data_IF_139562535650
#
_entry.id   IF_139562535650
#
_cell.length_a   1.000
_cell.length_b   1.000
_cell.length_c   1.000
_cell.angle_alpha   90.00
_cell.angle_beta   90.00
_cell.angle_gamma   90.00
#
_symmetry.space_group_name_H-M   'P 1'
#
loop_
_entity.id
_entity.type
_entity.pdbx_description
1 polymer ?
#
# COMPACT_ATOMS: atom_id res chain seq x y z
N UNK A 1 -16.38 20.87 -43.03
CA UNK A 1 -15.03 20.16 -43.49
C UNK A 1 -14.97 19.55 -42.50
N UNK A 2 -14.50 19.40 -41.29
CA UNK A 2 -14.25 17.94 -40.37
C UNK A 2 -15.48 16.93 -40.27
N UNK A 3 -16.64 17.24 -40.75
CA UNK A 3 -17.49 16.23 -41.00
C UNK A 3 -17.32 15.23 -41.98
N UNK A 4 -16.28 15.27 -42.62
CA UNK A 4 -15.93 14.75 -44.22
C UNK A 4 -14.76 14.01 -43.64
N UNK A 5 -14.25 13.41 -42.78
CA UNK A 5 -13.00 12.70 -42.44
C UNK A 5 -13.70 11.63 -41.87
N UNK A 6 -13.11 11.04 -42.69
CA UNK A 6 -13.81 9.37 -42.65
C UNK A 6 -13.11 8.52 -40.98
N UNK A 7 -11.73 9.14 -40.62
CA UNK A 7 -10.94 8.37 -40.05
C UNK A 7 -11.05 8.75 -38.62
N UNK A 8 -11.15 7.99 -37.72
CA UNK A 8 -11.66 8.37 -36.73
C UNK A 8 -10.32 9.08 -35.55
N UNK A 9 -9.49 8.27 -35.78
CA UNK A 9 -7.96 8.66 -35.28
C UNK A 9 -7.67 10.41 -36.23
N UNK A 10 -7.71 10.75 -37.54
CA UNK A 10 -7.26 11.51 -37.60
C UNK A 10 -8.09 12.88 -37.55
N UNK A 11 -9.63 12.50 -37.25
CA UNK A 11 -10.26 13.32 -36.72
C UNK A 11 -10.05 13.68 -35.59
N UNK A 12 -9.99 12.95 -34.29
CA UNK A 12 -8.92 13.22 -33.40
C UNK A 12 -7.75 13.88 -33.03
N UNK A 13 -6.48 13.64 -33.77
CA UNK A 13 -5.54 14.16 -33.90
C UNK A 13 -5.82 15.77 -34.92
N UNK A 14 -6.67 15.85 -35.30
CA UNK A 14 -6.89 17.37 -35.54
C UNK A 14 -7.32 18.68 -34.84
N UNK A 15 -8.55 17.65 -33.44
CA UNK A 15 -9.19 18.60 -32.75
C UNK A 15 -7.68 18.63 -31.61
N UNK A 16 -7.10 17.81 -31.65
CA UNK A 16 -6.09 18.13 -30.72
C UNK A 16 -4.84 19.14 -30.68
N UNK A 17 -5.12 19.53 -32.46
CA UNK A 17 -4.08 20.56 -32.90
C UNK A 17 -4.75 22.29 -32.29
N UNK A 18 -6.73 21.63 -32.09
CA UNK A 18 -7.05 22.83 -32.54
C UNK A 18 -6.72 23.85 -30.92
N UNK A 19 -7.15 25.00 -31.04
CA UNK A 19 -7.08 25.79 -29.62
C UNK A 19 -8.41 25.37 -28.71
N UNK A 20 -8.18 25.10 -28.11
CA UNK A 20 -9.49 24.39 -26.84
C UNK A 20 -10.42 24.94 -26.76
N UNK A 21 -10.68 26.40 -27.27
CA UNK A 21 -12.18 26.73 -26.83
C UNK A 21 -13.15 26.86 -28.15
N UNK A 22 -12.57 26.25 -28.94
CA UNK A 22 -13.38 25.95 -30.70
C UNK A 22 -13.44 25.02 -30.80
N UNK A 23 -12.75 23.77 -29.98
CA UNK A 23 -12.94 22.37 -29.93
C UNK A 23 -13.78 21.85 -29.04
N UNK A 24 -13.94 22.77 -27.72
CA UNK A 24 -15.21 22.57 -27.24
C UNK A 24 -16.28 22.73 -27.99
N UNK A 25 -16.79 23.65 -28.88
CA UNK A 25 -17.88 24.18 -29.32
C UNK A 25 -18.21 23.26 -30.16
N UNK A 26 -17.39 22.91 -31.11
CA UNK A 26 -17.40 22.00 -32.04
C UNK A 26 -17.83 20.59 -31.35
N UNK A 27 -17.12 20.14 -30.12
CA UNK A 27 -17.82 18.81 -29.72
C UNK A 27 -19.30 18.42 -29.07
N UNK A 28 -19.01 19.80 -28.64
CA UNK A 28 -20.01 20.07 -27.42
C UNK A 28 -21.75 20.17 -28.56
N UNK A 29 -21.40 20.89 -29.44
CA UNK A 29 -22.96 21.01 -30.30
C UNK A 29 -23.22 20.45 -31.88
N UNK A 30 -22.18 19.41 -31.66
CA UNK A 30 -22.20 18.45 -33.41
C UNK A 30 -22.41 17.04 -33.19
N UNK A 31 -23.71 16.50 -33.06
CA UNK A 31 -24.10 15.11 -32.38
C UNK A 31 -23.30 14.39 -33.20
N UNK A 32 -22.93 14.82 -34.96
CA UNK A 32 -22.36 13.97 -35.57
C UNK A 32 -21.42 13.63 -35.85
N UNK A 33 -20.27 15.06 -35.07
CA UNK A 33 -18.78 14.50 -34.66
C UNK A 33 -18.86 13.46 -33.55
N UNK A 34 -19.86 13.79 -32.09
CA UNK A 34 -19.92 13.08 -31.57
C UNK A 34 -20.29 11.34 -31.37
N UNK A 35 -21.02 11.32 -32.52
CA UNK A 35 -21.28 10.10 -32.54
C UNK A 35 -20.32 8.97 -33.86
N UNK A 36 -19.01 9.72 -34.32
CA UNK A 36 -17.98 9.38 -34.73
C UNK A 36 -17.08 9.10 -34.36
N UNK A 37 -16.87 10.07 -33.03
CA UNK A 37 -15.90 10.41 -32.17
C UNK A 37 -15.87 8.77 -30.92
N UNK A 38 -17.24 8.29 -31.02
CA UNK A 38 -18.15 7.72 -29.82
C UNK A 38 -17.40 8.33 -28.66
N UNK A 39 -17.67 9.55 -28.53
CA UNK A 39 -17.76 10.15 -27.43
C UNK A 39 -18.93 11.48 -26.92
N UNK A 40 -19.29 11.50 -26.04
CA UNK A 40 -20.62 11.98 -25.32
C UNK A 40 -20.29 13.08 -24.92
N UNK A 41 -20.79 14.18 -24.40
CA UNK A 41 -20.47 15.32 -23.42
C UNK A 41 -19.78 15.01 -22.08
N UNK A 42 -19.77 13.97 -21.57
CA UNK A 42 -19.62 13.50 -20.10
C UNK A 42 -18.25 12.90 -20.45
N UNK A 43 -17.84 12.11 -21.17
CA UNK A 43 -16.64 11.36 -22.23
C UNK A 43 -15.83 12.82 -22.02
N UNK A 44 -16.04 13.50 -22.89
CA UNK A 44 -15.40 14.95 -23.36
C UNK A 44 -15.10 15.59 -22.37
N UNK A 45 -16.01 16.06 -21.16
CA UNK A 45 -15.34 17.14 -19.99
C UNK A 45 -14.55 16.05 -19.02
N UNK A 46 -14.41 14.85 -19.07
CA UNK A 46 -13.81 14.24 -18.53
C UNK A 46 -12.19 14.21 -19.29
N UNK A 47 -12.02 14.53 -20.48
CA UNK A 47 -10.93 14.15 -21.43
C UNK A 47 -10.12 15.95 -20.83
N UNK A 48 -11.22 16.87 -20.90
CA UNK A 48 -10.68 17.88 -20.73
C UNK A 48 -10.32 18.41 -18.93
N UNK A 49 -11.03 17.74 -18.06
CA UNK A 49 -10.35 17.67 -16.50
C UNK A 49 -9.03 16.50 -16.75
N UNK A 50 -8.65 15.38 -17.02
CA UNK A 50 -7.54 14.79 -17.81
C UNK A 50 -6.59 15.83 -17.92
N UNK A 51 -6.73 16.52 -19.50
CA UNK A 51 -5.68 17.82 -19.61
C UNK A 51 -5.74 18.61 -18.68
N UNK A 52 -5.96 19.38 -17.85
CA UNK A 52 -5.85 20.24 -16.70
C UNK A 52 -4.89 19.42 -15.90
N UNK A 53 -5.61 18.31 -15.42
CA UNK A 53 -4.87 17.71 -14.40
C UNK A 53 -2.96 17.15 -15.14
N UNK A 54 -2.96 17.06 -16.42
CA UNK A 54 -1.78 16.50 -16.59
C UNK A 54 -0.87 17.96 -16.78
N UNK A 55 -1.39 18.74 -17.27
CA UNK A 55 -0.81 20.40 -17.40
C UNK A 55 -0.08 21.13 -15.82
N UNK A 56 -1.50 20.94 -15.07
CA UNK A 56 -1.16 21.31 -13.60
C UNK A 56 0.49 20.34 -13.11
N UNK A 57 0.04 18.77 -13.28
CA UNK A 57 0.94 18.12 -12.33
C UNK A 57 1.83 16.80 -13.57
N UNK A 58 2.26 17.65 -14.36
CA UNK A 58 3.28 17.15 -15.14
C UNK A 58 2.96 15.32 -15.34
N UNK A 59 2.00 15.58 -15.19
CA UNK A 59 1.84 14.01 -16.04
C UNK A 59 1.31 13.43 -17.36
N UNK A 60 1.14 12.18 -17.77
CA UNK A 60 0.68 11.67 -19.31
C UNK A 60 -0.23 10.85 -19.06
N UNK A 61 -1.64 11.55 -18.37
CA UNK A 61 -2.53 10.04 -18.22
C UNK A 61 -3.21 10.23 -19.66
N UNK A 62 -3.42 9.28 -20.19
CA UNK A 62 -3.96 9.10 -22.06
C UNK A 62 -5.95 9.24 -22.08
N UNK A 63 -6.75 8.34 -20.66
CA UNK A 63 -7.42 8.54 -20.45
C UNK A 63 -8.06 8.19 -19.20
N UNK A 64 -10.20 7.94 -19.16
CA UNK A 64 -10.16 7.47 -17.55
C UNK A 64 -10.02 5.91 -17.75
N UNK A 65 -9.65 5.44 -18.68
CA UNK A 65 -9.41 3.83 -18.58
C UNK A 65 -7.33 3.74 -18.35
N UNK A 66 -6.68 4.85 -18.04
CA UNK A 66 -5.07 4.93 -17.18
C UNK A 66 -5.19 4.00 -15.78
N UNK A 67 -4.59 3.38 -16.16
CA UNK A 67 -4.02 2.18 -14.70
C UNK A 67 -3.08 2.75 -13.55
N UNK A 68 -2.48 3.95 -14.12
CA UNK A 68 -1.27 3.54 -12.95
C UNK A 68 -1.42 5.43 -12.42
N UNK A 69 -1.63 5.88 -11.56
CA UNK A 69 -1.74 7.39 -11.11
C UNK A 69 -0.50 7.42 -10.57
N UNK A 70 0.83 8.09 -10.78
CA UNK A 70 1.86 8.82 -9.79
C UNK A 70 1.63 10.14 -9.39
N UNK A 71 1.27 10.45 -8.29
CA UNK A 71 0.82 11.55 -7.96
C UNK A 71 1.60 12.38 -5.89
N UNK A 72 3.11 11.80 -6.88
CA UNK A 72 3.99 12.21 -5.64
C UNK A 72 4.33 13.53 -4.84
N UNK A 73 4.17 14.21 -3.85
CA UNK A 73 4.26 15.55 -3.34
C UNK A 73 3.22 16.34 -3.79
N UNK A 74 1.71 15.92 -4.49
CA UNK A 74 0.58 17.00 -4.64
C UNK A 74 -0.40 17.11 -3.09
N UNK A 75 -0.46 18.14 -3.27
CA UNK A 75 -2.06 18.36 -2.53
C UNK A 75 -3.05 17.36 -2.43
N UNK A 76 -3.21 16.62 -1.53
CA UNK A 76 -4.03 15.28 -1.55
C UNK A 76 -5.64 16.08 -1.73
N UNK A 77 -6.01 16.93 -1.56
CA UNK A 77 -7.32 17.56 -1.58
C UNK A 77 -7.59 17.75 -2.85
N UNK A 78 -6.77 18.73 -3.38
CA UNK A 78 -7.07 19.20 -4.77
C UNK A 78 -6.96 17.60 -5.84
N UNK A 79 -6.29 16.84 -5.79
CA UNK A 79 -6.19 15.38 -6.86
C UNK A 79 -7.16 14.74 -6.58
N UNK A 80 -7.78 14.80 -5.01
CA UNK A 80 -9.34 14.06 -4.82
C UNK A 80 -10.42 14.59 -5.37
N UNK A 81 -10.50 15.96 -5.77
CA UNK A 81 -11.51 16.37 -6.54
C UNK A 81 -11.22 15.92 -8.46
N UNK A 82 -10.20 15.66 -8.73
CA UNK A 82 -9.82 15.20 -9.99
C UNK A 82 -9.92 13.57 -10.26
N UNK A 83 -9.32 13.16 -9.18
CA UNK A 83 -10.18 11.30 -9.18
C UNK A 83 -11.33 11.18 -9.24
N UNK A 84 -11.93 11.65 -8.51
CA UNK A 84 -13.43 11.94 -8.49
C UNK A 84 -14.17 12.71 -9.84
N UNK A 85 -13.85 13.94 -10.08
CA UNK A 85 -14.61 13.47 -11.75
C UNK A 85 -14.27 12.91 -12.92
N UNK A 86 -13.24 12.45 -12.96
CA UNK A 86 -12.41 11.36 -13.80
C UNK A 86 -13.32 10.31 -13.45
N UNK A 87 -13.18 9.48 -12.33
CA UNK A 87 -13.76 8.14 -12.06
C UNK A 87 -13.38 7.58 -12.70
N UNK A 88 -11.69 7.20 -12.79
CA UNK A 88 -10.82 5.87 -12.94
C UNK A 88 -11.49 4.57 -12.94
N UNK A 89 -11.49 4.22 -13.74
CA UNK A 89 -12.18 2.44 -13.75
C UNK A 89 -11.33 1.30 -13.88
N UNK A 90 -10.01 1.48 -14.22
CA UNK A 90 -8.94 1.03 -14.46
C UNK A 90 -7.78 0.55 -13.55
N UNK A 91 -7.83 1.53 -12.78
CA UNK A 91 -6.65 1.83 -11.44
C UNK A 91 -5.79 0.36 -10.99
N UNK A 92 -4.65 0.29 -11.42
CA UNK A 92 -3.95 -1.05 -10.46
C UNK A 92 -3.19 -0.15 -9.92
N UNK A 93 -2.35 0.72 -9.74
CA UNK A 93 -1.45 1.31 -8.72
C UNK A 93 -1.64 2.82 -8.60
N UNK A 94 -1.68 3.46 -7.32
CA UNK A 94 -2.23 4.76 -6.88
C UNK A 94 -1.09 5.12 -5.76
N UNK A 95 -0.24 6.02 -6.35
CA UNK A 95 0.72 6.71 -5.16
C UNK A 95 0.66 8.07 -5.02
N UNK A 96 0.49 8.03 -3.73
CA UNK A 96 -0.12 9.01 -2.97
C UNK A 96 0.97 9.77 -2.05
N UNK A 97 2.24 9.08 -2.73
CA UNK A 97 3.29 9.60 -1.30
C UNK A 97 3.28 11.10 -0.92
N UNK A 98 3.81 11.54 0.09
CA UNK A 98 4.03 12.88 0.71
C UNK A 98 2.76 13.98 -0.51
N UNK A 99 1.47 13.73 0.02
CA UNK A 99 0.63 13.97 -0.51
C UNK A 99 -0.74 14.75 0.48
N UNK A 100 0.29 14.88 1.86
CA UNK A 100 -0.34 15.95 2.71
C UNK A 100 -1.89 15.11 3.60
N UNK A 101 -1.74 13.89 3.08
CA UNK A 101 -3.47 13.40 2.98
C UNK A 101 -3.68 12.59 5.04
N UNK A 102 -4.52 13.16 5.12
CA UNK A 102 -5.00 12.95 6.54
C UNK A 102 -6.05 11.61 6.40
N UNK A 103 -6.98 11.61 5.73
CA UNK A 103 -8.29 10.48 5.12
C UNK A 103 -8.60 10.86 3.90
N UNK A 104 -8.90 9.52 3.51
CA UNK A 104 -9.44 8.72 2.63
C UNK A 104 -10.64 8.64 1.56
N UNK A 105 -11.49 9.52 2.78
CA UNK A 105 -13.50 9.12 2.98
C UNK A 105 -13.66 10.09 1.20
N UNK A 106 -13.00 10.80 0.87
CA UNK A 106 -13.18 11.42 -0.61
C UNK A 106 -13.29 10.25 -1.89
N UNK A 107 -12.57 9.36 -1.28
CA UNK A 107 -12.15 8.53 -2.30
C UNK A 107 -13.38 7.13 -2.39
N UNK A 108 -13.89 7.16 -1.50
CA UNK A 108 -15.15 5.75 -1.10
C UNK A 108 -15.73 5.60 -2.16
N UNK A 109 -15.93 6.96 -3.49
CA UNK A 109 -17.07 6.73 -4.75
C UNK A 109 -16.48 6.01 -5.89
N UNK A 110 -15.04 6.30 -5.56
CA UNK A 110 -14.19 5.18 -6.70
C UNK A 110 -14.02 4.13 -6.91
N UNK A 111 -14.37 3.45 -7.89
CA UNK A 111 -13.75 1.72 -7.72
C UNK A 111 -12.44 1.70 -7.85
N UNK A 112 -12.19 1.09 -6.65
CA UNK A 112 -10.51 0.80 -6.85
C UNK A 112 -10.30 -0.95 -6.81
N UNK A 113 -11.27 -1.47 -7.15
CA UNK A 113 -11.43 -2.84 -6.87
C UNK A 113 -10.43 -3.41 -7.59
N UNK A 114 -9.78 -3.32 -8.62
CA UNK A 114 -8.65 -3.35 -9.39
C UNK A 114 -7.29 -3.32 -9.10
N UNK A 115 -7.38 -2.91 -7.61
CA UNK A 115 -6.11 -2.27 -7.08
C UNK A 115 -5.07 -2.96 -6.85
N UNK A 116 -3.70 -2.75 -7.33
CA UNK A 116 -2.94 -3.74 -7.09
C UNK A 116 -1.45 -3.09 -5.88
N UNK A 117 -1.62 -1.71 -6.18
CA UNK A 117 -0.66 -1.19 -5.52
C UNK A 117 -1.28 -0.13 -5.05
N UNK A 118 -1.25 0.17 -3.49
CA UNK A 118 -1.45 1.21 -2.71
C UNK A 118 -0.33 1.74 -2.17
N UNK A 119 0.18 3.04 -2.42
CA UNK A 119 1.61 3.64 -2.09
C UNK A 119 0.78 5.36 -1.17
N UNK A 120 0.96 5.27 0.25
CA UNK A 120 0.39 6.23 0.75
C UNK A 120 1.72 6.63 2.23
N UNK A 121 2.86 6.51 1.61
CA UNK A 121 3.79 6.81 2.65
C UNK A 121 4.15 8.30 2.77
N UNK A 122 4.15 8.75 4.02
CA UNK A 122 4.10 10.28 4.35
C UNK A 122 3.38 11.21 4.22
N UNK A 123 2.56 10.30 4.72
CA UNK A 123 1.52 11.44 4.82
C UNK A 123 1.08 11.51 6.31
N UNK A 124 -0.43 12.06 6.80
CA UNK A 124 -0.83 12.72 8.04
C UNK A 124 -2.26 11.63 8.52
N UNK A 125 -2.01 10.39 8.06
CA UNK A 125 -3.57 9.26 7.76
C UNK A 125 -3.02 8.83 9.23
N UNK A 126 -4.29 8.55 10.76
CA UNK A 126 -4.37 8.09 11.55
C UNK A 126 -5.21 7.13 11.81
N UNK A 127 -5.84 6.85 11.28
CA UNK A 127 -7.06 6.07 10.74
C UNK A 127 -7.33 5.17 9.63
N UNK A 128 -7.22 4.23 9.23
CA UNK A 128 -7.00 3.23 8.27
C UNK A 128 -8.66 2.87 7.83
N UNK A 129 -9.70 2.91 8.46
CA UNK A 129 -11.23 2.73 8.14
C UNK A 129 -11.25 2.58 6.66
N UNK A 130 -10.94 3.13 6.07
CA UNK A 130 -11.11 3.84 4.17
C UNK A 130 -10.80 2.62 3.88
N UNK A 131 -10.00 1.66 4.26
CA UNK A 131 -9.68 0.59 3.42
C UNK A 131 -11.07 -0.67 3.48
N UNK A 132 -11.74 -0.34 4.34
CA UNK A 132 -12.96 -1.22 4.40
C UNK A 132 -14.08 -0.82 3.03
N UNK A 133 -13.90 0.41 2.79
CA UNK A 133 -14.95 0.99 1.85
C UNK A 133 -14.24 0.68 0.56
N UNK A 134 -13.02 0.33 0.72
CA UNK A 134 -12.22 0.22 -1.12
C UNK A 134 -12.75 -0.79 -1.68
N UNK A 135 -12.66 -1.91 -1.10
CA UNK A 135 -13.11 -3.26 -1.61
C UNK A 135 -12.05 -4.06 -2.29
N UNK A 136 -10.62 -3.85 -1.60
CA UNK A 136 -9.03 -3.97 -1.88
C UNK A 136 -9.01 -5.18 -2.29
N UNK A 137 -9.41 -6.41 -2.43
CA UNK A 137 -9.22 -7.46 -2.55
C UNK A 137 -8.33 -7.97 -3.66
N UNK A 138 -8.33 -7.43 -4.55
CA UNK A 138 -6.76 -7.97 -5.47
C UNK A 138 -5.56 -6.48 -5.01
N UNK A 139 -5.57 -6.19 -4.07
CA UNK A 139 -4.24 -5.46 -3.24
C UNK A 139 -3.37 -6.48 -3.31
N UNK A 140 -2.08 -6.27 -3.46
CA UNK A 140 -0.81 -6.90 -3.64
C UNK A 140 0.14 -6.27 -2.60
N UNK A 141 0.26 -4.77 -2.67
CA UNK A 141 0.71 -4.22 -1.74
C UNK A 141 0.37 -2.60 -1.72
N UNK A 142 0.52 -2.58 -0.15
CA UNK A 142 -0.29 -1.57 1.00
C UNK A 142 1.03 -1.22 1.74
N UNK A 143 1.45 0.34 1.18
CA UNK A 143 2.42 0.96 2.06
C UNK A 143 2.24 1.78 2.52
N UNK A 144 2.13 2.38 3.91
CA UNK A 144 1.73 3.25 5.35
C UNK A 144 2.34 3.48 5.64
N UNK A 145 3.71 3.57 4.88
CA UNK A 145 5.05 3.84 5.95
C UNK A 145 5.28 5.20 6.56
N UNK A 146 5.18 5.66 7.36
CA UNK A 146 5.50 7.14 7.85
C UNK A 146 4.35 8.41 8.16
N UNK A 147 3.49 7.84 8.84
CA UNK A 147 1.89 8.11 9.31
C UNK A 147 1.89 8.35 10.60
N UNK A 148 0.51 8.55 11.09
CA UNK A 148 0.30 8.41 12.34
C UNK A 148 -0.58 7.13 12.97
N UNK A 149 -0.42 6.55 12.16
CA UNK A 149 -1.68 5.10 12.83
C UNK A 149 -0.93 4.27 13.88
N UNK A 150 -2.07 4.67 15.02
CA UNK A 150 -1.93 4.19 16.44
C UNK A 150 -2.69 2.69 16.34
N UNK A 151 -3.71 2.76 15.83
CA UNK A 151 -4.52 1.15 15.91
C UNK A 151 -4.81 0.56 14.11
N UNK A 152 -4.89 -0.82 14.31
CA UNK A 152 -5.22 -1.42 13.01
C UNK A 152 -6.38 -2.33 13.02
N UNK A 153 -7.40 -1.83 14.03
CA UNK A 153 -8.35 -2.77 14.18
C UNK A 153 -8.87 -3.70 13.13
N UNK A 154 -8.85 -1.98 11.98
CA UNK A 154 -9.65 -1.78 10.68
C UNK A 154 -9.47 -3.30 9.87
N UNK A 155 -8.04 -4.25 10.28
CA UNK A 155 -7.99 -5.09 9.45
C UNK A 155 -8.63 -6.56 10.07
N UNK A 156 -9.66 -6.56 10.76
CA UNK A 156 -10.53 -7.63 11.06
C UNK A 156 -11.58 -7.94 10.06
N UNK A 157 -12.00 -6.82 9.69
CA UNK A 157 -13.05 -6.55 8.58
C UNK A 157 -12.50 -6.80 7.59
N UNK A 158 -11.32 -7.20 6.78
CA UNK A 158 -10.89 -7.09 5.80
C UNK A 158 -10.16 -8.36 5.53
N UNK A 159 -10.66 -8.97 4.12
CA UNK A 159 -10.14 -10.17 3.12
C UNK A 159 -8.47 -9.85 2.26
N UNK A 160 -7.23 -9.63 2.97
CA UNK A 160 -6.40 -9.68 2.42
C UNK A 160 -6.10 -11.06 1.73
N UNK A 161 -7.12 -11.71 0.37
CA UNK A 161 -6.53 -12.57 -0.13
C UNK A 161 -5.76 -12.77 -1.37
N UNK A 162 -5.24 -11.71 -1.50
CA UNK A 162 -4.01 -11.25 -2.58
C UNK A 162 -2.50 -10.56 -1.79
N UNK A 163 -2.74 -10.00 -0.67
CA UNK A 163 -1.62 -9.26 0.26
C UNK A 163 -0.62 -9.97 -0.27
N UNK A 164 0.76 -9.40 -0.55
CA UNK A 164 1.98 -10.01 -0.38
C UNK A 164 3.14 -9.18 0.24
N UNK A 165 2.80 -7.43 -0.02
CA UNK A 165 3.50 -6.65 0.99
C UNK A 165 2.92 -5.32 1.89
N UNK A 166 3.39 -5.67 3.17
CA UNK A 166 2.17 -4.49 4.09
C UNK A 166 3.63 -4.06 4.65
N UNK A 167 3.38 -2.78 4.74
CA UNK A 167 4.04 -1.92 5.32
C UNK A 167 3.48 -0.76 6.01
N UNK A 168 3.82 -1.34 7.70
CA UNK A 168 3.23 -0.25 8.63
C UNK A 168 4.47 0.73 9.42
N UNK A 169 5.36 0.55 8.87
CA UNK A 169 6.60 1.15 9.57
C UNK A 169 6.86 2.35 10.04
N UNK A 170 7.38 3.10 10.74
CA UNK A 170 7.62 4.40 11.13
C UNK A 170 6.07 5.22 11.75
N UNK A 171 4.83 4.42 12.17
CA UNK A 171 3.83 4.95 12.42
C UNK A 171 3.84 5.21 13.80
N UNK A 172 3.06 4.92 15.08
CA UNK A 172 2.36 5.25 16.03
C UNK A 172 1.98 3.87 16.63
N UNK A 173 1.92 2.56 16.29
CA UNK A 173 1.35 1.60 16.55
C UNK A 173 2.21 1.22 17.99
N UNK A 174 0.98 1.04 19.28
CA UNK A 174 1.84 0.61 20.36
C UNK A 174 1.32 -0.78 21.17
N UNK A 175 0.01 -1.27 20.30
CA UNK A 175 -0.73 -2.69 20.57
C UNK A 175 -1.24 -2.72 19.77
N UNK A 176 -1.26 -4.47 19.73
CA UNK A 176 -2.01 -4.72 18.16
C UNK A 176 -3.09 -5.04 18.54
N UNK A 177 -4.25 -4.17 18.81
CA UNK A 177 -5.38 -4.61 19.29
C UNK A 177 -6.38 -5.46 18.10
N UNK A 178 -6.19 -6.29 17.86
CA UNK A 178 -6.56 -7.33 17.27
C UNK A 178 -7.14 -8.76 18.26
N UNK A 179 -8.53 -8.88 17.92
CA UNK A 179 -9.58 -9.61 18.79
C UNK A 179 -9.61 -10.82 18.10
N UNK A 180 -9.71 -10.97 16.44
CA UNK A 180 -10.23 -12.11 15.30
C UNK A 180 -9.28 -11.87 14.44
N UNK A 181 -9.35 -13.42 14.36
CA UNK A 181 -8.54 -13.85 13.08
C UNK A 181 -7.98 -13.00 12.05
N UNK A 182 -7.12 -12.56 11.66
CA UNK A 182 -6.60 -12.19 10.35
C UNK A 182 -6.05 -12.58 9.40
N UNK A 183 -6.53 -12.92 8.31
CA UNK A 183 -5.85 -14.12 7.26
C UNK A 183 -5.13 -13.36 6.49
N UNK A 184 -4.08 -13.47 6.20
CA UNK A 184 -2.72 -13.21 5.22
C UNK A 184 -2.23 -14.19 4.10
N UNK A 185 -2.98 -14.64 3.25
CA UNK A 185 -2.39 -16.30 2.84
C UNK A 185 -1.46 -16.39 2.23
N UNK A 186 -1.21 -15.05 1.60
CA UNK A 186 -0.03 -14.30 0.66
C UNK A 186 0.88 -13.92 0.89
N UNK A 187 0.81 -13.20 2.23
CA UNK A 187 1.45 -12.39 2.33
C UNK A 187 3.01 -12.41 3.07
N UNK A 188 3.87 -12.04 2.16
CA UNK A 188 5.75 -12.46 1.97
C UNK A 188 5.94 -11.58 2.96
N UNK A 189 5.86 -9.89 3.08
CA UNK A 189 6.70 -9.00 3.66
C UNK A 189 5.66 -8.34 4.49
N UNK A 190 6.12 -8.24 5.67
CA UNK A 190 5.35 -7.88 6.90
C UNK A 190 6.45 -6.77 7.63
N UNK A 191 6.10 -5.41 7.23
CA UNK A 191 7.28 -4.12 8.22
C UNK A 191 6.46 -3.52 8.96
N UNK A 192 6.52 -3.50 10.39
CA UNK A 192 5.86 -3.10 10.97
C UNK A 192 7.29 -2.31 12.22
N UNK A 193 8.12 -2.00 11.67
CA UNK A 193 9.37 -1.36 12.68
C UNK A 193 9.14 0.08 12.26
N UNK A 194 10.27 0.45 13.71
CA UNK A 194 10.21 1.48 14.17
C UNK A 194 8.99 2.55 14.34
N UNK A 195 7.94 1.52 15.52
CA UNK A 195 6.52 2.01 15.69
C UNK A 195 6.94 2.29 17.38
N UNK A 196 5.96 1.91 18.35
CA UNK A 196 6.24 1.98 19.80
C UNK A 196 5.45 0.49 20.59
N UNK A 197 5.49 -0.64 19.52
CA UNK A 197 4.96 -2.07 19.92
C UNK A 197 6.00 -1.99 21.75
N UNK A 198 5.11 -2.45 22.45
CA UNK A 198 5.26 -3.22 23.66
C UNK A 198 5.53 -4.53 23.50
N UNK A 199 3.93 -4.99 23.29
CA UNK A 199 3.80 -6.47 23.39
C UNK A 199 3.15 -7.32 21.84
N UNK A 200 3.57 -7.84 21.38
CA UNK A 200 3.67 -8.76 20.17
C UNK A 200 2.55 -10.03 20.57
N UNK A 201 1.77 -9.97 21.53
CA UNK A 201 0.86 -11.20 21.79
C UNK A 201 0.03 -11.26 21.11
N UNK A 202 -0.47 -10.45 20.46
CA UNK A 202 -1.79 -10.39 19.66
C UNK A 202 -1.18 -11.08 18.37
N UNK A 203 -0.02 -11.50 17.69
CA UNK A 203 0.35 -11.66 16.96
C UNK A 203 -0.42 -12.55 16.10
N UNK A 204 -0.79 -13.80 17.45
CA UNK A 204 -1.09 -14.77 17.28
C UNK A 204 -2.30 -14.57 16.53
N UNK A 205 -3.30 -13.44 16.47
CA UNK A 205 -4.25 -13.70 15.82
C UNK A 205 -4.25 -13.27 14.16
N UNK A 206 -2.71 -13.14 13.71
CA UNK A 206 -2.29 -13.29 12.09
C UNK A 206 -2.25 -14.25 11.74
N UNK A 207 -2.81 -15.02 10.72
CA UNK A 207 -2.60 -16.17 10.00
C UNK A 207 -1.90 -16.20 8.42
N UNK A 208 -0.50 -16.12 8.95
CA UNK A 208 0.42 -16.15 7.71
C UNK A 208 0.86 -17.23 6.83
N UNK A 209 -0.04 -17.50 5.93
CA UNK A 209 0.57 -18.60 4.62
C UNK A 209 1.98 -18.60 3.98
N UNK A 210 2.42 -17.27 4.01
CA UNK A 210 3.74 -17.79 3.49
C UNK A 210 5.00 -16.66 3.66
N UNK A 211 4.90 -16.07 4.81
CA UNK A 211 5.57 -14.76 5.52
C UNK A 211 7.36 -15.33 5.20
N UNK A 212 7.69 -14.18 4.67
CA UNK A 212 9.37 -14.83 4.12
C UNK A 212 10.04 -13.77 4.36
N UNK A 213 9.75 -12.53 5.18
CA UNK A 213 10.38 -11.30 5.68
C UNK A 213 9.26 -10.73 6.95
N UNK A 214 9.88 -10.43 8.09
CA UNK A 214 9.38 -9.64 9.46
C UNK A 214 10.50 -9.02 9.83
N UNK A 215 9.88 -7.34 9.52
CA UNK A 215 10.85 -6.50 10.12
C UNK A 215 9.74 -5.64 11.41
N UNK A 216 10.49 -6.01 12.72
CA UNK A 216 9.64 -5.39 13.96
C UNK A 216 10.96 -4.43 14.57
N UNK A 217 12.11 -4.48 13.98
CA UNK A 217 12.87 -3.61 14.87
C UNK A 217 12.96 -2.06 15.44
N UNK A 218 13.52 -1.59 15.84
CA UNK A 218 12.81 -0.31 16.59
C UNK A 218 11.50 -0.09 16.83
N UNK A 219 11.16 -0.86 17.82
CA UNK A 219 9.73 -0.91 19.14
C UNK A 219 10.78 -1.03 20.52
N UNK A 220 9.83 -1.17 21.79
CA UNK A 220 9.56 -1.88 22.78
C UNK A 220 8.79 -2.87 23.31
N UNK A 221 9.70 -4.02 22.27
CA UNK A 221 9.50 -5.38 22.89
C UNK A 221 10.88 -6.14 23.64
N UNK A 222 9.65 -6.58 24.57
CA UNK A 222 10.07 -6.89 25.69
C UNK A 222 10.17 -8.59 25.71
N UNK A 223 9.04 -9.45 25.09
CA UNK A 223 8.68 -10.43 25.00
C UNK A 223 8.49 -11.25 23.27
N UNK A 224 8.59 -12.30 22.95
CA UNK A 224 8.88 -12.55 21.71
C UNK A 224 8.34 -13.95 21.86
N UNK A 225 7.81 -14.17 22.69
CA UNK A 225 7.09 -15.72 22.75
C UNK A 225 6.19 -16.33 22.22
N UNK A 226 5.36 -15.54 21.41
CA UNK A 226 4.51 -15.85 20.65
C UNK A 226 4.85 -15.90 19.03
N UNK A 227 5.93 -15.71 18.70
CA UNK A 227 6.75 -16.18 17.56
C UNK A 227 7.03 -17.72 17.62
N UNK A 228 6.85 -18.57 18.57
CA UNK A 228 6.92 -19.90 18.36
C UNK A 228 5.48 -20.33 17.68
N UNK A 229 4.27 -19.75 18.29
CA UNK A 229 2.80 -19.88 17.66
C UNK A 229 2.43 -19.31 16.36
N UNK A 230 3.37 -19.13 15.80
CA UNK A 230 3.40 -18.34 14.21
C UNK A 230 3.95 -19.19 13.50
N UNK A 231 3.18 -19.22 12.12
CA UNK A 231 3.65 -20.49 11.00
C UNK A 231 4.88 -19.45 10.32
N UNK A 232 6.10 -19.51 10.75
CA UNK A 232 7.09 -19.16 9.76
C UNK A 232 8.48 -19.82 9.32
N UNK A 233 7.76 -20.84 9.08
CA UNK A 233 8.36 -22.19 8.35
C UNK A 233 8.92 -21.19 7.09
N UNK A 234 8.55 -20.43 6.31
CA UNK A 234 9.44 -19.84 5.18
C UNK A 234 9.81 -18.50 5.54
N UNK A 235 10.18 -18.42 6.24
CA UNK A 235 10.96 -17.21 6.90
C UNK A 235 11.93 -16.82 6.46
N UNK A 236 12.71 -16.50 5.69
CA UNK A 236 14.28 -16.15 5.52
C UNK A 236 14.75 -14.85 6.37
N UNK A 237 13.92 -14.08 6.99
CA UNK A 237 14.41 -12.64 7.01
C UNK A 237 13.68 -11.68 8.66
N UNK A 238 14.32 -12.13 10.10
CA UNK A 238 13.77 -11.56 10.83
C UNK A 238 14.63 -10.26 11.55
N UNK A 239 14.10 -9.29 11.52
CA UNK A 239 14.92 -8.07 11.99
C UNK A 239 14.36 -8.05 13.39
N UNK A 240 15.07 -8.26 14.71
CA UNK A 240 14.20 -7.80 15.60
C UNK A 240 15.26 -6.58 16.40
N UNK A 241 15.96 -5.86 15.90
CA UNK A 241 16.94 -5.20 16.06
C UNK A 241 16.24 -3.58 16.94
N UNK A 242 17.19 -3.72 17.92
CA UNK A 242 16.63 -1.79 18.65
C UNK A 242 15.60 -1.98 19.13
N UNK A 243 15.29 -3.51 20.21
CA UNK A 243 14.26 -4.04 21.27
C UNK A 243 15.00 -3.59 22.54
N UNK A 244 13.94 -4.09 23.47
CA UNK A 244 14.16 -4.66 24.82
C UNK A 244 14.16 -6.04 25.18
N UNK A 245 15.06 -6.89 23.99
CA UNK A 245 14.52 -8.01 24.01
C UNK A 245 15.81 -8.33 24.93
N UNK A 246 15.49 -9.00 26.08
CA UNK A 246 16.37 -9.82 26.77
C UNK A 246 16.63 -11.78 26.85
N UNK A 247 15.46 -12.09 26.20
CA UNK A 247 15.27 -13.40 26.51
C UNK A 247 15.12 -14.27 24.96
N UNK A 248 15.52 -15.06 24.38
CA UNK A 248 15.78 -15.05 22.83
C UNK A 248 15.38 -17.09 22.64
N UNK A 249 15.13 -17.53 23.34
CA UNK A 249 15.38 -19.09 23.52
C UNK A 249 14.33 -19.86 23.05
N UNK A 250 13.42 -18.80 22.91
CA UNK A 250 12.09 -19.01 22.28
C UNK A 250 12.34 -19.42 20.42
N UNK A 251 13.30 -19.00 20.37
CA UNK A 251 13.87 -18.62 19.00
C UNK A 251 14.54 -20.35 18.59
N UNK A 252 15.51 -20.87 19.24
CA UNK A 252 15.91 -21.99 19.35
C UNK A 252 14.95 -23.02 19.76
N UNK A 253 13.77 -22.61 19.57
CA UNK A 253 12.36 -23.91 19.65
C UNK A 253 11.48 -24.04 18.07
N UNK A 254 12.20 -22.59 17.81
CA UNK A 254 11.18 -22.56 16.22
C UNK A 254 11.94 -23.46 14.80
N UNK A 255 11.45 -24.41 14.39
CA UNK A 255 12.33 -24.59 13.54
C UNK A 255 12.23 -24.06 11.80
N UNK A 256 12.95 -23.09 11.86
CA UNK A 256 13.04 -22.41 10.47
C UNK A 256 13.62 -23.14 9.73
N UNK A 257 12.93 -22.74 8.56
CA UNK A 257 13.74 -23.64 7.31
C UNK A 257 14.71 -23.08 6.60
N UNK A 258 14.65 -21.89 6.14
CA UNK A 258 15.67 -21.29 5.28
C UNK A 258 15.71 -19.79 6.05
N UNK A 259 15.72 -19.72 7.10
CA UNK A 259 16.14 -18.52 7.75
C UNK A 259 17.38 -18.36 7.28
N UNK A 260 17.95 -16.92 6.84
CA UNK A 260 19.38 -16.97 6.56
C UNK A 260 20.18 -15.75 6.87
N UNK A 261 18.59 -14.44 7.36
CA UNK A 261 18.94 -13.30 8.49
C UNK A 261 18.05 -13.06 9.54
N UNK A 262 19.10 -12.89 10.44
CA UNK A 262 18.47 -12.54 12.04
C UNK A 262 19.43 -11.20 12.51
N UNK A 263 18.80 -10.58 13.03
CA UNK A 263 19.54 -9.15 13.21
C UNK A 263 18.76 -8.96 14.44
N UNK A 264 19.13 -9.11 15.60
CA UNK A 264 19.12 -8.78 17.39
C UNK A 264 19.75 -7.30 17.99
N UNK A 265 20.83 -7.19 17.09
CA UNK A 265 21.67 -5.81 17.55
C UNK A 265 20.67 -5.40 18.33
N UNK A 266 21.48 -3.87 19.25
CA UNK A 266 21.14 -3.05 20.13
C UNK A 266 19.61 -3.72 20.83
N UNK A 267 19.68 -5.14 21.13
CA UNK A 267 18.88 -5.49 22.67
C UNK A 267 19.69 -5.95 23.67
N UNK A 268 19.13 -5.88 25.05
CA UNK A 268 19.64 -5.95 26.43
C UNK A 268 19.83 -7.89 26.38
N UNK A 269 19.96 -8.43 25.69
CA UNK A 269 20.03 -9.95 25.31
C UNK A 269 20.76 -10.37 26.60
N UNK A 270 20.50 -11.12 27.56
CA UNK A 270 21.60 -12.24 28.43
C UNK A 270 22.11 -13.62 27.47
N UNK A 271 23.39 -12.83 27.35
CA UNK A 271 24.16 -13.79 26.74
C UNK A 271 24.49 -15.16 27.17
N UNK A 272 24.21 -15.33 28.78
CA UNK A 272 24.57 -16.55 29.61
C UNK A 272 23.34 -17.32 29.54
N UNK A 273 21.93 -16.41 29.41
CA UNK A 273 20.75 -17.17 29.68
C UNK A 273 20.57 -17.58 28.21
N UNK A 274 21.13 -17.29 27.06
CA UNK A 274 20.79 -17.96 26.42
C UNK A 274 21.78 -18.35 25.19
N UNK A 275 22.68 -18.90 25.94
CA UNK A 275 23.93 -19.49 25.16
C UNK A 275 24.03 -20.54 24.49
N UNK A 276 22.72 -21.54 24.66
CA UNK A 276 22.43 -22.72 23.99
C UNK A 276 21.87 -22.06 22.60
N UNK A 277 21.05 -21.35 22.51
CA UNK A 277 20.14 -20.76 21.49
C UNK A 277 21.03 -19.81 20.42
N UNK A 278 22.02 -18.99 21.18
CA UNK A 278 22.81 -18.26 20.54
C UNK A 278 24.03 -19.64 19.41
N UNK A 279 24.48 -20.42 20.08
CA UNK A 279 25.44 -21.60 19.56
C UNK A 279 24.34 -22.25 18.68
N UNK A 280 23.41 -22.31 18.51
CA UNK A 280 22.59 -23.26 17.79
C UNK A 280 22.14 -22.12 16.83
N UNK A 281 21.75 -20.86 16.72
CA UNK A 281 21.56 -19.94 15.72
C UNK A 281 22.47 -19.72 14.90
N UNK A 282 23.39 -19.53 15.48
CA UNK A 282 25.25 -19.32 15.00
C UNK A 282 25.89 -20.35 13.90
N UNK A 283 25.25 -21.31 14.11
CA UNK A 283 25.66 -22.37 12.87
C UNK A 283 24.43 -22.55 11.73
N UNK A 284 23.17 -22.21 11.97
CA UNK A 284 22.41 -22.63 11.32
C UNK A 284 21.99 -20.96 10.19
N UNK A 285 22.64 -19.81 10.79
CA UNK A 285 22.31 -18.59 10.19
C UNK A 285 23.57 -18.15 10.00
N UNK A 286 23.67 -17.97 8.45
CA UNK A 286 25.10 -16.97 7.76
C UNK A 286 25.54 -15.85 8.28
N UNK A 287 24.51 -14.90 8.94
CA UNK A 287 24.42 -13.93 9.40
C UNK A 287 23.76 -13.33 10.83
N UNK A 288 24.23 -14.12 11.44
CA UNK A 288 24.04 -13.39 12.94
C UNK A 288 24.52 -12.52 13.43
N UNK A 289 23.86 -11.38 13.47
CA UNK A 289 24.11 -9.52 14.21
C UNK A 289 24.08 -9.69 15.56
N UNK A 290 24.57 -9.81 16.60
CA UNK A 290 24.28 -9.81 17.99
C UNK A 290 24.68 -8.38 18.19
#
# INVERSE_FOLDING_TARGET
MLEKIRSPKILFDILEIMIYKRKLNLIKYNKKIQKRLNIDHTSYNKFLIIKEMNEKYQLNIKGPEHNVLELENQNGTEIFEYINKIRFNNLTTLNLQWANIDNLTSLEKINLSKLRILNLNFNNISEINFIQAFKLGNLKELSLFGNNISDIKAFEDIKFENLEKLDLSRNKIKIINISQKVNFPKLKELNMSYNKLIDIGSFNQFIFGQLEKLWISGNEITDINVLEKLNLKELKELYLNSNKISDINVLGKINFKDLNKLDLTSNPINNYLCSDTIYKLGKDINRFYK
#
